data_IF_690024861401
#
_entry.id   IF_690024861401
#
_cell.length_a   1.000
_cell.length_b   1.000
_cell.length_c   1.000
_cell.angle_alpha   90.00
_cell.angle_beta   90.00
_cell.angle_gamma   90.00
#
_symmetry.space_group_name_H-M   'P 1'
#
loop_
_entity.id
_entity.type
_entity.pdbx_description
1 polymer ?
#
# COMPACT_ATOMS: atom_id res chain seq x y z
N UNK A 1 -3.73 -14.28 -18.52
CA UNK A 1 -3.95 -13.69 -17.13
C UNK A 1 -2.68 -12.74 -16.87
N UNK A 2 -2.78 -11.32 -17.04
CA UNK A 2 -1.87 -10.78 -16.28
C UNK A 2 -1.97 -9.41 -15.29
N UNK A 3 -1.20 -9.70 -14.51
CA UNK A 3 -1.32 -9.34 -13.32
C UNK A 3 -0.59 -7.97 -13.09
N UNK A 4 -1.13 -6.92 -12.67
CA UNK A 4 -0.84 -5.54 -12.25
C UNK A 4 -0.54 -5.60 -10.51
N UNK A 5 0.75 -5.07 -10.58
CA UNK A 5 1.58 -5.41 -9.07
C UNK A 5 1.52 -3.86 -8.67
N UNK A 6 0.75 -3.02 -7.85
CA UNK A 6 0.79 -1.62 -7.16
C UNK A 6 1.05 -2.01 -6.14
N UNK A 7 2.05 -0.73 -5.63
CA UNK A 7 2.72 -0.75 -4.04
C UNK A 7 2.66 0.97 -4.12
N UNK A 8 3.16 1.63 -2.72
CA UNK A 8 3.41 3.05 -2.64
C UNK A 8 2.23 4.09 -3.34
N UNK A 9 1.03 3.86 -2.97
CA UNK A 9 0.25 4.79 -3.31
C UNK A 9 0.10 6.18 -2.78
N UNK A 10 0.33 6.04 -1.42
CA UNK A 10 0.72 7.41 -0.88
C UNK A 10 0.10 8.14 -0.85
N UNK A 11 -1.59 7.98 -0.75
CA UNK A 11 -2.74 8.16 -1.10
C UNK A 11 -2.84 9.43 -2.12
N UNK A 12 -1.91 8.97 -3.26
CA UNK A 12 -1.77 9.83 -4.29
C UNK A 12 -2.77 9.21 -5.63
N UNK A 13 -3.98 9.40 -5.48
CA UNK A 13 -5.41 9.00 -6.29
C UNK A 13 -5.05 9.27 -7.16
N UNK A 14 -4.20 10.79 -8.10
CA UNK A 14 -4.50 10.78 -9.21
C UNK A 14 -3.31 9.79 -10.22
N UNK A 15 -1.87 9.53 -9.30
CA UNK A 15 -1.15 8.85 -10.28
C UNK A 15 -1.65 7.06 -10.12
N UNK A 16 -2.24 6.69 -8.93
CA UNK A 16 -3.18 5.63 -9.12
C UNK A 16 -4.48 5.52 -10.41
N UNK A 17 -5.36 6.23 -10.19
CA UNK A 17 -6.08 6.59 -11.79
C UNK A 17 -5.95 6.26 -12.82
N UNK A 18 -4.82 7.25 -13.24
CA UNK A 18 -3.62 6.88 -14.60
C UNK A 18 -2.87 5.58 -14.70
N UNK A 19 -2.27 5.12 -13.57
CA UNK A 19 -1.72 3.77 -13.52
C UNK A 19 -3.15 2.44 -13.83
N UNK A 20 -3.66 2.48 -12.91
CA UNK A 20 -5.26 1.62 -13.37
C UNK A 20 -5.75 1.56 -14.75
N UNK A 21 -6.07 3.01 -15.15
CA UNK A 21 -6.05 2.98 -16.57
C UNK A 21 -5.14 2.10 -17.38
N UNK A 22 -3.64 2.66 -17.41
CA UNK A 22 -2.87 1.97 -18.30
C UNK A 22 -3.08 0.39 -18.31
N UNK A 23 -2.81 -0.76 -17.13
CA UNK A 23 -2.92 -1.57 -16.73
C UNK A 23 -4.03 -2.21 -17.18
N UNK A 24 -5.29 -1.53 -17.15
CA UNK A 24 -6.51 -1.80 -17.50
C UNK A 24 -6.21 -1.52 -19.65
N UNK A 25 -5.33 -1.14 -20.34
CA UNK A 25 -5.25 -1.08 -21.65
C UNK A 25 -4.21 -2.21 -22.00
N UNK A 26 -3.37 -2.01 -21.00
CA UNK A 26 -2.10 -3.36 -21.11
C UNK A 26 -2.66 -4.73 -20.66
N UNK A 27 -4.03 -4.81 -20.56
CA UNK A 27 -4.93 -6.27 -20.53
C UNK A 27 -4.74 -7.20 -19.65
N UNK A 28 -4.32 -6.33 -18.45
CA UNK A 28 -4.31 -6.58 -17.04
C UNK A 28 -5.42 -6.59 -16.23
N UNK A 29 -5.79 -8.25 -15.84
CA UNK A 29 -7.07 -8.37 -15.46
C UNK A 29 -6.94 -8.44 -13.91
N UNK A 30 -5.88 -8.84 -13.08
CA UNK A 30 -5.74 -8.70 -11.66
C UNK A 30 -4.97 -8.20 -11.26
N UNK A 31 -5.37 -7.45 -9.88
CA UNK A 31 -4.09 -6.40 -9.39
C UNK A 31 -4.05 -7.18 -7.94
N UNK A 32 -2.84 -7.01 -7.53
CA UNK A 32 -1.92 -7.15 -6.58
C UNK A 32 -1.33 -6.14 -5.99
N UNK A 33 -1.80 -5.40 -4.68
CA UNK A 33 -1.34 -4.53 -3.93
C UNK A 33 -0.60 -4.99 -2.59
N UNK A 34 0.91 -4.08 -2.61
CA UNK A 34 2.12 -4.64 -1.99
C UNK A 34 1.93 -3.69 -0.56
N UNK A 35 1.03 -2.20 -0.53
CA UNK A 35 1.01 -1.63 0.40
C UNK A 35 1.54 -0.69 0.87
N UNK A 36 1.30 0.39 1.58
CA UNK A 36 1.48 2.22 1.51
C UNK A 36 0.61 2.50 0.67
N UNK A 37 -1.14 2.40 0.97
CA UNK A 37 -1.91 3.17 0.79
C UNK A 37 -1.91 4.47 1.18
N UNK A 38 -1.50 4.93 2.34
CA UNK A 38 -1.97 6.28 2.79
C UNK A 38 -0.28 6.68 2.97
N UNK A 39 -0.23 7.75 3.92
CA UNK A 39 1.19 8.72 3.97
C UNK A 39 0.97 9.84 3.13
N UNK A 40 1.52 10.42 2.31
CA UNK A 40 2.30 11.77 1.46
C UNK A 40 1.04 12.62 1.02
N UNK A 41 0.44 11.79 0.36
CA UNK A 41 -0.95 12.32 -0.42
C UNK A 41 -2.07 12.89 0.07
N UNK A 42 -3.04 13.79 -0.86
CA UNK A 42 -4.08 14.50 0.32
C UNK A 42 -5.38 13.52 -0.15
N UNK A 43 -5.36 12.73 -0.63
CA UNK A 43 -6.49 11.88 -1.13
C UNK A 43 -6.52 10.12 -0.74
N UNK A 44 -6.27 10.35 0.65
CA UNK A 44 -6.15 8.78 1.05
C UNK A 44 -7.76 7.91 0.90
N UNK A 45 -8.84 8.85 0.75
CA UNK A 45 -9.97 8.30 0.87
C UNK A 45 -10.41 7.75 -0.86
N UNK A 46 -9.89 8.62 -1.91
CA UNK A 46 -9.87 8.57 -3.28
C UNK A 46 -9.13 7.34 -4.00
N UNK A 47 -7.82 7.42 -3.33
CA UNK A 47 -6.87 6.06 -3.54
C UNK A 47 -7.59 4.68 -3.09
N UNK A 48 -8.33 4.95 -1.66
CA UNK A 48 -8.90 3.72 -1.42
C UNK A 48 -9.72 3.28 -2.19
N UNK A 49 -11.11 4.07 -2.49
CA UNK A 49 -12.03 4.17 -3.47
C UNK A 49 -11.30 3.18 -4.91
N UNK A 50 -10.89 4.19 -5.23
CA UNK A 50 -10.00 3.72 -6.64
C UNK A 50 -9.46 1.95 -6.59
N UNK A 51 -8.77 1.59 -5.53
CA UNK A 51 -7.79 0.36 -4.98
C UNK A 51 -9.04 -0.61 -4.79
N UNK A 52 -10.01 -0.14 -4.32
CA UNK A 52 -10.98 -1.22 -3.68
C UNK A 52 -11.94 -1.57 -4.97
N UNK A 53 -12.26 -0.69 -5.83
CA UNK A 53 -12.61 -0.82 -7.27
C UNK A 53 -12.08 -1.78 -8.20
N UNK A 54 -10.85 -2.10 -8.19
CA UNK A 54 -10.00 -3.34 -8.57
C UNK A 54 -9.97 -4.53 -7.74
N UNK A 55 -10.52 -4.30 -7.25
CA UNK A 55 -11.07 -6.07 -6.11
C UNK A 55 -9.49 -6.23 -6.25
N UNK A 56 -8.66 -5.87 -5.54
CA UNK A 56 -7.21 -6.81 -5.43
C UNK A 56 -7.11 -8.03 -4.71
N UNK A 57 -6.79 -9.20 -5.65
CA UNK A 57 -6.68 -10.71 -4.97
C UNK A 57 -5.55 -10.77 -4.27
N UNK A 58 -4.18 -9.78 -4.10
CA UNK A 58 -3.62 -9.93 -2.94
C UNK A 58 -3.74 -7.96 -2.77
N UNK A 59 -3.41 -8.26 -1.12
CA UNK A 59 -3.50 -6.69 -0.56
C UNK A 59 -2.69 -6.83 1.02
N UNK A 60 -1.37 -6.72 0.87
CA UNK A 60 -0.14 -6.44 1.84
C UNK A 60 -0.52 -5.06 2.49
N UNK A 61 -0.18 -5.25 3.82
CA UNK A 61 0.09 -4.11 4.95
C UNK A 61 1.25 -3.40 4.45
N UNK A 62 1.83 -2.53 4.19
CA UNK A 62 2.54 -1.30 4.19
C UNK A 62 3.12 -0.83 5.42
N UNK A 63 4.26 0.33 5.89
CA UNK A 63 4.59 0.15 7.13
C UNK A 63 3.71 1.99 7.58
N UNK A 64 2.82 2.71 6.05
CA UNK A 64 2.61 3.87 6.38
C UNK A 64 1.28 3.52 6.67
N UNK A 65 0.35 2.39 6.38
CA UNK A 65 -0.65 1.80 6.91
C UNK A 65 -0.86 1.43 7.98
N UNK A 66 0.32 0.66 8.47
CA UNK A 66 0.92 0.33 10.00
C UNK A 66 0.58 2.19 10.98
N UNK A 67 1.57 2.14 10.86
CA UNK A 67 1.75 3.42 11.15
C UNK A 67 0.47 4.14 11.25
N UNK A 68 -0.59 4.67 10.59
CA UNK A 68 -1.75 5.12 10.50
C UNK A 68 -3.05 4.29 11.36
N UNK A 69 -2.55 2.79 11.29
CA UNK A 69 -4.09 2.32 12.07
C UNK A 69 -3.31 2.05 13.67
N UNK A 70 -2.36 1.79 14.32
CA UNK A 70 -1.73 1.22 15.22
C UNK A 70 -0.59 2.96 15.45
N UNK A 71 -0.81 3.46 16.77
CA UNK A 71 0.20 4.47 17.42
C UNK A 71 1.88 3.53 17.78
N UNK A 72 1.61 1.97 18.39
CA UNK A 72 2.72 1.67 18.47
C UNK A 72 4.13 1.47 17.64
N UNK A 73 3.89 1.89 16.24
CA UNK A 73 4.92 2.41 15.42
C UNK A 73 5.30 4.00 15.36
N UNK A 74 4.81 4.49 16.40
CA UNK A 74 5.90 6.14 16.59
C UNK A 74 6.80 6.37 16.72
N UNK A 75 7.70 5.52 17.51
CA UNK A 75 9.19 5.66 17.53
C UNK A 75 9.79 5.03 16.70
N UNK A 76 9.32 4.43 15.83
CA UNK A 76 9.96 3.64 14.70
C UNK A 76 10.20 4.44 13.35
N UNK A 77 9.36 5.47 13.57
CA UNK A 77 9.14 6.84 12.23
C UNK A 77 10.19 7.85 12.28
N UNK A 78 10.93 8.48 11.79
CA UNK A 78 11.28 9.63 11.86
C UNK A 78 10.31 10.57 12.56
N UNK A 79 10.35 11.77 13.33
CA UNK A 79 9.42 12.28 13.69
C UNK A 79 8.64 13.31 12.58
N UNK A 80 9.04 13.77 11.62
CA UNK A 80 9.08 14.23 10.47
C UNK A 80 7.81 13.65 9.61
N UNK A 81 7.75 12.30 9.36
CA UNK A 81 7.27 11.28 9.19
C UNK A 81 5.92 10.76 9.74
N UNK A 82 5.95 10.53 10.94
CA UNK A 82 5.19 10.71 11.69
C UNK A 82 3.97 11.65 11.94
N UNK A 83 4.57 13.10 11.77
CA UNK A 83 3.49 14.14 11.68
C UNK A 83 2.84 13.76 9.75
N UNK A 84 3.05 13.27 8.94
CA UNK A 84 2.58 13.45 7.74
C UNK A 84 1.17 12.61 8.03
N UNK A 85 1.73 11.62 9.28
CA UNK A 85 0.20 10.03 9.36
C UNK A 85 -0.88 11.64 10.29
N UNK A 86 -0.13 11.99 11.39
CA UNK A 86 -0.93 12.76 12.08
C UNK A 86 -2.00 13.92 11.65
N UNK A 87 -1.18 14.55 10.34
CA UNK A 87 -1.85 15.30 9.50
C UNK A 87 -3.04 14.96 8.69
N UNK A 88 -2.53 13.45 8.08
CA UNK A 88 -3.38 12.52 7.57
C UNK A 88 -4.86 12.43 8.19
N UNK A 89 -4.48 11.64 9.44
CA UNK A 89 -5.28 11.68 10.52
C UNK A 89 -6.58 12.98 10.70
N UNK A 90 -5.84 14.29 10.91
CA UNK A 90 -6.85 15.53 11.60
C UNK A 90 -7.32 15.95 9.89
N UNK A 91 -7.24 15.54 8.94
CA UNK A 91 -7.39 16.26 7.74
C UNK A 91 -8.79 14.91 7.25
N UNK A 92 -9.08 14.09 7.67
CA UNK A 92 -10.35 13.06 7.64
C UNK A 92 -11.34 13.16 8.63
N UNK A 93 -12.60 13.04 8.52
CA UNK A 93 -13.57 13.06 9.35
C UNK A 93 -13.43 11.80 9.87
N UNK A 94 -13.76 11.57 11.20
CA UNK A 94 -13.85 10.22 11.98
C UNK A 94 -14.76 9.09 11.19
N UNK A 95 -15.91 9.46 10.80
CA UNK A 95 -15.75 8.56 9.66
C UNK A 95 -15.16 7.61 8.79
N UNK A 96 -14.64 8.78 8.02
CA UNK A 96 -13.34 8.35 6.81
C UNK A 96 -12.10 7.34 7.66
N UNK A 97 -11.89 8.27 8.37
CA UNK A 97 -10.53 7.96 9.49
C UNK A 97 -10.89 5.86 9.91
N UNK A 98 -12.19 6.02 10.20
CA UNK A 98 -12.69 4.40 10.99
C UNK A 98 -13.05 3.55 9.58
N UNK A 99 -13.63 4.07 8.55
CA UNK A 99 -13.18 3.40 7.53
C UNK A 99 -12.08 3.32 6.41
N UNK A 100 -11.13 3.93 6.68
CA UNK A 100 -9.95 3.96 5.89
C UNK A 100 -9.02 2.94 7.17
N UNK A 101 -9.01 3.29 8.66
CA UNK A 101 -8.33 2.10 9.46
C UNK A 101 -8.92 0.40 9.52
N UNK A 102 -10.27 0.52 9.18
CA UNK A 102 -10.71 -0.59 8.71
C UNK A 102 -10.61 -1.62 7.54
N UNK A 103 -10.39 -0.85 6.33
CA UNK A 103 -9.39 -1.29 5.34
C UNK A 103 -8.26 -1.88 5.25
N UNK A 104 -7.54 -1.17 6.01
CA UNK A 104 -6.05 -1.48 6.57
C UNK A 104 -5.53 -2.86 7.55
N UNK A 105 -6.65 -2.83 8.54
CA UNK A 105 -6.24 -3.63 9.73
C UNK A 105 -6.23 -4.41 9.31
N UNK A 106 -5.52 -5.84 10.13
CA UNK A 106 -5.27 -7.03 9.57
C UNK A 106 -4.96 -8.01 8.39
N UNK A 107 -4.11 -6.84 7.64
CA UNK A 107 -3.45 -7.10 6.65
C UNK A 107 -2.20 -7.67 6.80
N UNK A 108 -1.99 -8.73 5.78
CA UNK A 108 -0.47 -9.66 5.76
C UNK A 108 0.95 -8.42 5.72
N UNK A 109 1.97 -8.95 5.88
CA UNK A 109 2.85 -8.29 5.78
C UNK A 109 3.43 -8.77 4.60
N UNK A 110 3.24 -10.19 4.73
CA UNK A 110 3.84 -11.48 3.61
C UNK A 110 2.59 -12.45 2.64
N UNK A 111 2.85 -12.27 1.77
CA UNK A 111 1.58 -13.42 1.20
C UNK A 111 2.87 -13.94 0.07
N UNK A 112 2.11 -15.60 -0.31
CA UNK A 112 2.48 -16.29 -1.30
C UNK A 112 1.31 -16.52 -1.54
N UNK A 113 0.83 -15.92 -3.17
CA UNK A 113 -0.01 -16.43 -3.90
C UNK A 113 -0.17 -17.76 -4.21
N UNK A 114 1.01 -18.20 -4.86
CA UNK A 114 1.49 -19.32 -5.38
C UNK A 114 2.77 -19.57 -5.21
N UNK A 115 3.14 -20.99 -5.53
CA UNK A 115 4.31 -22.10 -5.26
C UNK A 115 5.34 -20.70 -6.52
N UNK A 116 6.48 -20.58 -5.65
CA UNK A 116 7.49 -19.48 -6.21
C UNK A 116 7.18 -18.19 -6.23
N UNK A 117 6.65 -17.38 -5.69
CA UNK A 117 5.95 -16.00 -5.35
C UNK A 117 5.63 -15.67 -4.54
N UNK A 118 6.50 -14.88 -4.14
CA UNK A 118 6.44 -14.56 -2.18
C UNK A 118 7.00 -12.95 -2.55
N UNK A 119 5.76 -12.34 -1.67
CA UNK A 119 5.38 -10.94 -1.67
C UNK A 119 5.69 -10.17 -0.04
N UNK A 120 6.37 -9.31 -0.45
CA UNK A 120 6.16 -8.67 0.83
C UNK A 120 5.96 -6.88 0.93
N UNK A 121 5.54 -6.12 1.41
CA UNK A 121 5.78 -4.77 1.12
C UNK A 121 7.61 -4.08 1.40
N UNK A 122 8.27 -4.73 2.24
CA UNK A 122 9.71 -4.45 2.83
C UNK A 122 10.06 -5.43 2.43
N UNK A 123 11.18 -6.17 3.78
CA UNK A 123 12.23 -7.06 3.78
C UNK A 123 11.59 -8.21 3.88
N UNK A 124 11.63 -9.70 3.78
CA UNK A 124 11.43 -10.83 4.16
C UNK A 124 11.70 -11.22 5.64
N UNK A 125 13.24 -10.35 6.02
CA UNK A 125 13.85 -10.56 7.31
C UNK A 125 12.86 -9.43 8.13
N UNK A 126 11.63 -9.59 8.82
CA UNK A 126 11.51 -8.53 10.05
C UNK A 126 12.14 -9.19 10.81
N UNK A 127 13.47 -8.32 11.54
CA UNK A 127 13.73 -8.16 13.07
C UNK A 127 12.40 -7.68 13.66
N UNK A 128 12.10 -7.95 14.32
CA UNK A 128 10.30 -7.74 15.15
C UNK A 128 10.89 -6.19 15.98
N UNK A 129 12.06 -6.14 15.97
CA UNK A 129 12.50 -4.56 16.84
C UNK A 129 12.92 -3.67 16.11
N UNK A 130 12.51 -3.99 14.69
CA UNK A 130 13.04 -2.61 13.46
C UNK A 130 12.01 -2.41 12.28
N UNK A 131 11.40 -1.84 12.23
CA UNK A 131 10.40 -1.20 11.12
C UNK A 131 11.15 -1.28 9.73
N UNK A 132 9.79 -1.48 9.02
CA UNK A 132 10.27 -1.53 7.39
C UNK A 132 11.15 -0.48 6.92
N UNK A 133 10.87 1.04 7.66
CA UNK A 133 11.62 1.96 7.30
C UNK A 133 13.31 1.59 7.28
N UNK A 134 13.52 0.64 7.97
CA UNK A 134 15.12 1.03 7.92
C UNK A 134 15.79 0.45 6.34
N UNK A 135 14.64 -0.38 6.20
CA UNK A 135 15.00 -1.39 4.79
C UNK A 135 14.87 -0.68 2.94
N UNK A 136 14.36 0.75 3.32
CA UNK A 136 14.55 1.03 1.75
C UNK A 136 14.22 2.57 2.26
N UNK A 137 14.55 3.31 1.03
CA UNK A 137 14.91 4.63 0.55
C UNK A 137 15.12 4.91 -1.03
N UNK A 138 14.23 4.42 -1.56
CA UNK A 138 13.38 4.71 -3.10
C UNK A 138 12.20 4.52 -3.20
N UNK A 139 11.63 5.98 -3.58
CA UNK A 139 10.63 5.91 -4.35
C UNK A 139 10.46 5.37 -5.91
N UNK A 140 9.20 4.42 -6.11
CA UNK A 140 9.17 4.26 -7.56
C UNK A 140 7.74 3.46 -7.69
N UNK A 141 6.79 3.86 -8.04
CA UNK A 141 5.46 3.14 -8.64
C UNK A 141 6.18 2.10 -9.18
N UNK A 142 6.36 0.90 -8.61
CA UNK A 142 6.72 -0.30 -9.31
C UNK A 142 5.66 -1.05 -9.93
N UNK A 143 5.25 -0.79 -11.37
CA UNK A 143 4.34 -1.45 -11.76
C UNK A 143 5.17 -3.01 -12.73
N UNK A 144 5.56 -4.03 -11.97
CA UNK A 144 5.84 -5.04 -12.50
C UNK A 144 4.57 -6.09 -13.09
N UNK A 145 5.16 -5.82 -14.46
CA UNK A 145 4.24 -6.36 -15.66
C UNK A 145 5.09 -7.75 -15.67
N UNK A 146 3.98 -9.13 -15.20
CA UNK A 146 4.34 -10.21 -14.92
C UNK A 146 3.71 -10.52 -16.58
N UNK A 147 4.21 -11.09 -17.69
CA UNK A 147 3.76 -11.98 -18.21
C UNK A 147 4.16 -13.11 -18.52
N UNK A 148 3.26 -14.03 -17.54
CA UNK A 148 3.46 -15.62 -17.66
C UNK A 148 3.03 -16.08 -19.21
N UNK A 149 3.60 -16.62 -19.73
CA UNK A 149 3.52 -17.75 -21.01
C UNK A 149 2.93 -18.64 -20.50
N UNK A 150 1.89 -19.04 -20.81
CA UNK A 150 0.76 -20.65 -20.52
C UNK A 150 1.27 -21.99 -19.70
#
# INVERSE_FOLDING_TARGET
MRIAVLSDIHANALALEAVIRQARAEGCDTFWFLGDLVGRGPRPMDALRLLQAQAPAVWLSGNWDEGLVNDAFRDTFARHWWQVLEWQRMMLSRRNLEALQRALQGRPAIVIPKPGIHLAHGAFFLDKRKSLTEYWMSGMNVVLLFQHWQ
#
